data_IF_925444101643
#
_entry.id   IF_925444101643
#
_cell.length_a   1.000
_cell.length_b   1.000
_cell.length_c   1.000
_cell.angle_alpha   90.00
_cell.angle_beta   90.00
_cell.angle_gamma   90.00
#
_symmetry.space_group_name_H-M   'P 1'
#
loop_
_entity.id
_entity.type
_entity.pdbx_description
1 polymer ?
#
# COMPACT_ATOMS: atom_id res chain seq x y z
N UNK A 1 12.41 -9.10 23.75
CA UNK A 1 11.10 -8.67 23.04
C UNK A 1 11.68 -7.29 22.41
N UNK A 2 11.58 -7.19 20.87
CA UNK A 2 12.04 -5.86 20.11
C UNK A 2 11.17 -4.98 19.78
N UNK A 3 11.53 -3.62 20.75
CA UNK A 3 10.28 -2.73 21.11
C UNK A 3 9.34 -2.23 19.27
N UNK A 4 8.56 -1.40 19.57
CA UNK A 4 8.18 -1.00 18.22
C UNK A 4 8.59 0.85 18.95
N UNK A 5 9.65 1.01 17.65
CA UNK A 5 9.65 2.59 16.87
C UNK A 5 8.51 3.01 16.55
N UNK A 6 8.86 4.34 16.69
CA UNK A 6 7.39 5.22 15.91
C UNK A 6 8.86 6.09 14.80
N UNK A 7 8.40 5.61 13.80
CA UNK A 7 9.65 6.33 12.46
C UNK A 7 8.77 7.74 12.21
N UNK A 8 7.69 7.50 11.94
CA UNK A 8 7.08 9.05 11.07
C UNK A 8 5.62 9.36 11.64
N UNK A 9 5.09 10.33 11.41
CA UNK A 9 3.54 10.32 11.42
C UNK A 9 3.08 11.25 10.51
N UNK A 10 1.83 11.04 10.28
CA UNK A 10 0.83 11.98 9.09
C UNK A 10 -0.50 12.28 9.95
N UNK A 11 -1.07 13.55 9.65
CA UNK A 11 -2.64 13.90 9.71
C UNK A 11 -3.79 13.17 8.32
N UNK A 12 -4.83 12.44 8.50
CA UNK A 12 -5.46 12.47 7.17
C UNK A 12 -5.53 14.03 6.69
N UNK A 13 -5.94 14.01 5.67
CA UNK A 13 -6.51 15.36 4.97
C UNK A 13 -7.49 16.34 5.92
N UNK A 14 -8.58 15.40 6.35
CA UNK A 14 -9.62 15.88 7.03
C UNK A 14 -9.12 16.37 8.48
N UNK A 15 -8.02 16.11 8.89
CA UNK A 15 -7.63 16.28 10.22
C UNK A 15 -7.79 15.73 11.27
N UNK A 16 -8.70 14.56 11.67
CA UNK A 16 -9.44 14.03 11.84
C UNK A 16 -8.74 12.97 12.92
N UNK A 17 -7.01 12.53 12.15
CA UNK A 17 -6.85 11.10 12.11
C UNK A 17 -5.60 10.99 12.46
N UNK A 18 -4.69 10.62 12.77
CA UNK A 18 -3.25 10.23 12.82
C UNK A 18 -3.01 9.29 12.08
N UNK A 19 -2.22 8.86 11.06
CA UNK A 19 -1.38 7.69 10.61
C UNK A 19 0.26 8.09 11.81
N UNK A 20 0.28 6.63 11.75
CA UNK A 20 1.65 6.43 12.39
C UNK A 20 2.55 5.20 11.35
N UNK A 21 3.88 5.50 11.10
CA UNK A 21 4.36 4.56 10.59
C UNK A 21 5.45 4.02 11.51
N UNK A 22 5.30 2.82 12.20
CA UNK A 22 6.20 2.01 13.30
C UNK A 22 7.11 0.63 12.92
N UNK A 23 8.33 0.84 13.49
CA UNK A 23 8.98 -0.76 12.92
C UNK A 23 9.69 -1.09 14.35
N UNK A 24 9.69 -2.60 13.72
CA UNK A 24 10.45 -3.15 15.05
C UNK A 24 10.92 -4.25 14.05
N UNK A 25 12.39 -4.57 14.64
CA UNK A 25 13.29 -5.64 13.68
C UNK A 25 12.89 -4.57 12.26
N UNK A 26 12.73 -5.79 11.15
CA UNK A 26 12.34 -5.94 10.00
C UNK A 26 11.31 -5.12 9.63
N UNK A 27 10.16 -5.68 10.18
CA UNK A 27 8.92 -5.27 10.00
C UNK A 27 8.50 -3.72 10.23
N UNK A 28 7.29 -3.63 9.77
CA UNK A 28 6.82 -2.12 9.67
C UNK A 28 5.39 -2.38 9.80
N UNK A 29 4.56 -1.11 10.33
CA UNK A 29 3.38 -1.31 10.15
C UNK A 29 2.88 0.57 10.14
N UNK A 30 1.64 0.37 9.86
CA UNK A 30 0.90 1.73 10.21
C UNK A 30 -0.40 1.48 10.64
N UNK A 31 -0.18 2.31 11.40
CA UNK A 31 -1.21 2.39 12.65
C UNK A 31 -2.36 3.52 12.90
N UNK A 32 -3.95 3.76 12.67
CA UNK A 32 -4.51 4.24 12.89
C UNK A 32 -4.97 4.29 14.53
N UNK A 33 -4.83 5.49 15.05
CA UNK A 33 -5.02 5.24 16.35
C UNK A 33 -4.50 3.91 17.14
N UNK A 34 -5.19 3.51 18.17
CA UNK A 34 -4.99 2.11 18.24
C UNK A 34 -4.82 1.12 17.35
N UNK A 35 -5.57 0.90 16.34
CA UNK A 35 -5.44 0.07 14.82
C UNK A 35 -4.51 -0.55 14.46
N UNK A 36 -4.16 -1.52 13.83
CA UNK A 36 -3.33 -1.61 13.11
C UNK A 36 -3.88 -1.90 11.54
N UNK A 37 -3.65 -1.21 10.74
CA UNK A 37 -4.48 -0.92 9.74
C UNK A 37 -3.76 -2.05 8.16
N UNK A 38 -2.21 -1.99 8.40
CA UNK A 38 -1.32 -3.36 8.18
C UNK A 38 -0.14 -3.19 8.15
N UNK A 39 0.63 -4.28 8.06
CA UNK A 39 1.91 -4.67 8.42
C UNK A 39 2.60 -5.60 7.21
N UNK A 40 3.98 -5.14 7.43
CA UNK A 40 4.99 -5.57 6.29
C UNK A 40 5.52 -7.11 6.22
N UNK A 41 4.30 -8.16 6.94
CA UNK A 41 4.29 -9.35 6.40
C UNK A 41 3.16 -9.90 5.62
N UNK A 42 2.13 -9.46 6.20
CA UNK A 42 0.95 -10.26 5.79
C UNK A 42 0.54 -9.20 4.30
N UNK A 43 0.25 -10.21 3.24
CA UNK A 43 0.01 -9.50 2.03
C UNK A 43 -1.35 -10.33 1.34
N UNK A 44 -1.60 -11.21 1.71
CA UNK A 44 -2.35 -12.40 0.86
C UNK A 44 -3.48 -11.51 0.39
N UNK A 45 -4.42 -11.16 0.95
CA UNK A 45 -5.52 -10.44 0.34
C UNK A 45 -5.34 -9.46 -0.43
N UNK A 46 -3.96 -8.55 -0.46
CA UNK A 46 -3.52 -7.28 -1.80
C UNK A 46 -3.43 -8.40 -2.76
N UNK A 47 -2.44 -8.98 -2.60
CA UNK A 47 -2.10 -9.67 -3.87
C UNK A 47 -3.15 -10.84 -4.32
N UNK A 48 -3.99 -11.22 -3.78
CA UNK A 48 -5.26 -11.76 -4.31
C UNK A 48 -6.33 -11.13 -5.23
N UNK A 49 -6.35 -9.67 -4.60
CA UNK A 49 -6.53 -8.63 -4.96
C UNK A 49 -6.23 -8.33 -6.11
N UNK A 50 -5.14 -8.01 -6.60
CA UNK A 50 -4.63 -7.73 -7.75
C UNK A 50 -4.84 -8.55 -8.88
N UNK A 51 -4.26 -10.01 -8.65
CA UNK A 51 -4.30 -11.04 -9.47
C UNK A 51 -5.84 -11.45 -9.76
N UNK A 52 -6.70 -11.47 -9.14
CA UNK A 52 -7.91 -12.02 -9.14
C UNK A 52 -8.61 -10.86 -10.40
N UNK A 53 -8.17 -9.58 -10.29
CA UNK A 53 -8.77 -8.34 -11.08
C UNK A 53 -7.89 -8.38 -12.23
N UNK A 54 -6.70 -8.57 -12.41
CA UNK A 54 -5.73 -8.43 -13.52
C UNK A 54 -5.93 -9.29 -14.63
N UNK A 55 -6.26 -10.81 -14.14
CA UNK A 55 -7.00 -12.69 -14.88
C UNK A 55 -8.33 -11.88 -15.62
N UNK A 56 -8.99 -10.78 -15.04
CA UNK A 56 -10.31 -10.30 -15.58
C UNK A 56 -10.03 -9.66 -17.03
N UNK A 57 -9.07 -8.67 -17.06
CA UNK A 57 -8.66 -7.92 -18.28
C UNK A 57 -7.61 -8.65 -18.79
N UNK A 58 -7.37 -9.49 -18.78
CA UNK A 58 -5.96 -9.99 -19.28
C UNK A 58 -6.51 -10.09 -20.67
N UNK A 59 -5.29 -10.17 -21.88
CA UNK A 59 -5.75 -10.00 -23.49
C UNK A 59 -6.10 -7.96 -23.59
N UNK A 60 -6.57 -7.26 -22.87
CA UNK A 60 -6.70 -5.76 -23.10
C UNK A 60 -5.74 -5.17 -23.61
N UNK A 61 -5.16 -4.74 -24.30
CA UNK A 61 -3.96 -3.64 -24.75
C UNK A 61 -4.46 -2.03 -24.61
N UNK A 62 -3.57 -1.90 -23.74
CA UNK A 62 -3.43 -0.22 -23.38
C UNK A 62 -4.42 -0.28 -21.89
N UNK A 63 -4.76 -1.32 -20.87
CA UNK A 63 -5.35 -1.83 -20.06
C UNK A 63 -5.12 -0.24 -19.36
N UNK A 64 -6.31 -0.03 -18.57
CA UNK A 64 -5.62 0.96 -17.19
C UNK A 64 -6.83 0.76 -15.95
N UNK A 65 -5.80 0.84 -15.21
CA UNK A 65 -6.07 0.23 -13.43
C UNK A 65 -5.75 1.36 -12.59
N UNK A 66 -7.10 1.70 -11.72
CA UNK A 66 -6.87 2.30 -10.55
C UNK A 66 -7.03 1.66 -9.58
N UNK A 67 -5.94 2.00 -8.47
CA UNK A 67 -6.02 1.06 -6.99
C UNK A 67 -5.92 2.40 -6.32
N UNK A 68 -7.02 2.02 -5.69
CA UNK A 68 -7.43 3.18 -4.50
C UNK A 68 -6.12 2.77 -2.87
N UNK A 69 -5.72 3.83 -2.73
CA UNK A 69 -5.10 3.73 -1.99
C UNK A 69 -3.59 3.41 -2.05
N UNK A 70 -2.51 3.51 -1.58
CA UNK A 70 -1.22 3.02 -1.68
C UNK A 70 -0.26 2.03 -0.57
N UNK A 71 -0.91 1.79 0.57
CA UNK A 71 -1.10 1.14 2.12
C UNK A 71 0.75 0.94 1.82
N UNK A 72 1.31 -0.47 2.18
CA UNK A 72 2.51 -1.15 2.12
C UNK A 72 2.80 -1.18 1.03
N UNK A 73 2.30 -0.96 -0.55
CA UNK A 73 2.27 -0.98 -1.90
C UNK A 73 2.35 -2.64 -2.33
N UNK A 74 1.65 -4.01 -1.04
CA UNK A 74 1.63 -4.88 -1.70
C UNK A 74 0.81 -5.01 -2.73
N UNK A 75 -1.02 -4.33 -3.55
CA UNK A 75 -1.87 -4.88 -4.12
C UNK A 75 -1.35 -3.90 -6.26
N UNK A 76 -0.01 -2.53 -5.26
CA UNK A 76 0.45 -2.28 -6.60
C UNK A 76 1.65 -2.90 -7.43
N UNK A 77 2.67 -3.98 -6.37
CA UNK A 77 3.61 -4.75 -6.31
C UNK A 77 2.89 -5.52 -7.37
N UNK A 78 2.05 -6.55 -6.75
CA UNK A 78 1.12 -7.54 -6.97
C UNK A 78 0.38 -7.34 -8.79
N UNK A 79 -0.20 -6.22 -8.78
CA UNK A 79 -0.81 -5.56 -10.36
C UNK A 79 0.70 -5.05 -11.25
N UNK A 80 1.64 -4.80 -11.06
CA UNK A 80 3.15 -4.58 -11.81
C UNK A 80 3.46 -5.97 -12.25
N UNK A 81 3.29 -6.96 -11.55
CA UNK A 81 3.92 -8.46 -11.73
C UNK A 81 2.87 -9.31 -12.78
N UNK A 82 1.65 -8.79 -12.82
CA UNK A 82 0.71 -9.35 -13.84
C UNK A 82 0.41 -8.40 -15.36
N UNK A 83 0.80 -7.42 -15.22
CA UNK A 83 0.25 -6.37 -16.39
C UNK A 83 1.31 -6.41 -17.50
N UNK A 84 0.83 -6.42 -18.45
CA UNK A 84 2.22 -6.11 -19.61
C UNK A 84 2.48 -4.40 -19.25
N UNK A 85 3.44 -4.16 -20.15
CA UNK A 85 4.55 -2.90 -20.36
C UNK A 85 3.53 -1.86 -20.73
N UNK A 86 2.34 -2.12 -21.60
CA UNK A 86 1.88 -1.38 -22.24
C UNK A 86 0.59 -0.76 -21.53
N UNK A 87 -0.03 -1.09 -20.13
CA UNK A 87 -0.67 -1.29 -19.05
C UNK A 87 -0.39 0.10 -18.45
N UNK A 88 -1.49 1.07 -17.76
CA UNK A 88 -1.25 2.02 -17.10
C UNK A 88 -1.96 1.83 -15.81
N UNK A 89 -1.09 2.39 -14.90
CA UNK A 89 -2.27 2.04 -13.36
C UNK A 89 -1.62 3.32 -12.69
N UNK A 90 -3.19 3.39 -12.15
CA UNK A 90 -3.38 4.79 -11.03
C UNK A 90 -3.40 4.75 -9.86
N UNK A 91 -2.58 5.29 -9.42
CA UNK A 91 -2.82 4.77 -7.84
C UNK A 91 -3.19 6.23 -7.06
N UNK A 92 -4.45 6.15 -6.25
CA UNK A 92 -4.97 7.40 -5.50
C UNK A 92 -4.58 6.84 -3.98
N UNK A 93 -3.26 7.41 -3.65
CA UNK A 93 -3.10 7.64 -2.52
C UNK A 93 -3.69 9.25 -1.63
N UNK A 94 -4.15 9.08 -0.56
CA UNK A 94 -5.43 10.12 0.02
C UNK A 94 -3.90 10.78 0.99
N UNK A 95 -3.31 10.33 1.59
CA UNK A 95 -2.25 10.76 2.43
C UNK A 95 -0.88 11.17 1.82
N UNK A 96 -0.12 12.27 1.29
CA UNK A 96 1.26 12.25 0.78
C UNK A 96 2.04 11.21 1.20
N UNK A 97 2.33 11.36 3.07
CA UNK A 97 3.18 10.84 3.91
C UNK A 97 3.46 9.03 3.15
N UNK A 98 2.29 8.74 2.89
CA UNK A 98 1.97 6.97 2.57
C UNK A 98 3.37 6.47 1.98
N UNK A 99 2.79 7.80 0.58
CA UNK A 99 3.88 7.54 -0.57
C UNK A 99 5.41 8.15 -0.31
N UNK A 100 5.70 8.95 0.77
CA UNK A 100 7.11 8.97 1.26
C UNK A 100 7.88 7.62 1.73
N UNK A 101 6.62 7.47 2.69
CA UNK A 101 7.52 6.12 3.49
C UNK A 101 7.48 4.83 2.42
N UNK A 102 6.77 4.94 1.56
CA UNK A 102 7.08 3.53 0.39
C UNK A 102 8.45 3.85 -0.75
N UNK A 103 8.76 5.24 -0.46
CA UNK A 103 10.20 5.10 -1.16
C UNK A 103 11.48 5.34 -0.07
N UNK A 104 11.20 4.27 1.11
CA UNK A 104 12.08 4.17 2.26
C UNK A 104 11.90 5.03 3.35
N UNK A 105 11.24 4.74 4.44
CA UNK A 105 11.52 5.79 5.76
C UNK A 105 13.25 6.17 5.73
#
# INVERSE_FOLDING_TARGET
MIPWDQLDSANTPAGDHELRLKQRGAEFSIMLGSNELMNSRLSGSEEALARLSCQRIAGRRQSKILIGGLGMGFTLRAALAELGTDAGIVVAELVPAVVAWARGP
#
